data_IF_171595846432
#
_entry.id   IF_171595846432
#
_cell.length_a   1.000
_cell.length_b   1.000
_cell.length_c   1.000
_cell.angle_alpha   90.00
_cell.angle_beta   90.00
_cell.angle_gamma   90.00
#
_symmetry.space_group_name_H-M   'P 1'
#
loop_
_entity.id
_entity.type
_entity.pdbx_description
1 polymer ?
#
# COMPACT_ATOMS: atom_id res chain seq x y z
N UNK A 1 8.08 34.56 17.71
CA UNK A 1 7.82 34.13 16.04
C UNK A 1 7.52 32.65 16.46
N UNK A 2 6.52 31.75 16.64
CA UNK A 2 6.34 30.57 16.26
C UNK A 2 6.58 30.10 14.67
N UNK A 3 7.63 29.60 14.38
CA UNK A 3 7.81 28.85 13.29
C UNK A 3 6.53 27.45 13.30
N UNK A 4 5.37 27.54 12.88
CA UNK A 4 4.29 26.14 12.65
C UNK A 4 5.45 25.59 11.41
N UNK A 5 5.60 24.42 11.92
CA UNK A 5 6.22 23.44 10.61
C UNK A 5 5.10 23.11 10.45
N UNK A 6 5.35 23.50 9.14
CA UNK A 6 3.92 22.73 8.14
C UNK A 6 4.12 21.30 7.52
N UNK A 7 3.81 20.26 8.11
CA UNK A 7 4.45 18.95 7.92
C UNK A 7 3.20 18.84 6.91
N UNK A 8 4.01 18.50 5.68
CA UNK A 8 3.30 18.61 4.54
C UNK A 8 3.36 17.32 4.38
N UNK A 9 2.57 16.73 3.34
CA UNK A 9 2.81 15.15 2.93
C UNK A 9 2.89 15.43 1.46
N UNK A 10 4.06 14.68 1.26
CA UNK A 10 5.04 15.55 -0.45
C UNK A 10 4.58 14.46 -1.43
N UNK A 11 4.50 14.12 -2.36
CA UNK A 11 4.36 13.53 -3.76
C UNK A 11 5.36 12.86 -4.09
N UNK A 12 6.10 11.49 -3.63
CA UNK A 12 7.04 10.90 -3.91
C UNK A 12 7.37 10.28 -5.04
N UNK A 13 6.19 9.15 -5.01
CA UNK A 13 6.43 8.25 -6.69
C UNK A 13 4.86 7.84 -7.05
N UNK A 14 5.02 6.93 -7.59
CA UNK A 14 3.80 5.95 -8.35
C UNK A 14 4.10 5.00 -8.44
N UNK A 15 3.11 4.17 -8.53
CA UNK A 15 2.76 2.86 -8.38
C UNK A 15 1.83 2.12 -9.71
N UNK A 16 2.10 0.95 -9.66
CA UNK A 16 0.46 0.22 -10.38
C UNK A 16 0.09 -0.99 -9.86
N UNK A 17 -1.00 -1.00 -10.29
CA UNK A 17 -1.82 -2.64 -9.19
C UNK A 17 -3.20 -2.08 -10.68
N UNK A 18 -3.72 -3.86 -10.23
CA UNK A 18 -4.46 -4.49 -11.57
C UNK A 18 -5.89 -4.45 -11.02
N UNK A 19 -6.80 -3.81 -11.62
CA UNK A 19 -8.23 -3.44 -11.47
C UNK A 19 -8.95 -4.27 -12.40
N UNK A 20 -9.22 -5.66 -12.04
CA UNK A 20 -10.28 -5.87 -13.27
C UNK A 20 -9.05 -6.04 -14.21
N UNK A 21 -9.55 -5.71 -15.56
CA UNK A 21 -8.72 -5.72 -16.51
C UNK A 21 -7.74 -4.78 -16.73
N UNK A 22 -7.54 -3.75 -16.30
CA UNK A 22 -7.10 -2.10 -16.23
C UNK A 22 -5.53 -2.48 -15.28
N UNK A 23 -4.35 -2.09 -16.06
CA UNK A 23 -3.97 -0.89 -15.00
C UNK A 23 -3.71 0.30 -14.40
N UNK A 24 -3.80 0.45 -13.45
CA UNK A 24 -4.00 1.66 -12.72
C UNK A 24 -3.20 2.29 -11.97
N UNK A 25 -2.55 3.53 -12.14
CA UNK A 25 -1.36 4.01 -11.18
C UNK A 25 -2.04 4.44 -9.85
N UNK A 26 -1.15 4.57 -9.29
CA UNK A 26 -1.70 4.77 -7.75
C UNK A 26 -0.15 5.59 -7.12
N UNK A 27 -0.62 6.74 -5.98
CA UNK A 27 0.52 7.56 -5.31
C UNK A 27 1.23 6.84 -4.22
N UNK A 28 2.54 7.39 -4.19
CA UNK A 28 2.89 7.42 -3.11
C UNK A 28 3.51 8.30 -2.63
N UNK A 29 3.35 8.97 -1.30
CA UNK A 29 2.97 9.92 -0.88
C UNK A 29 4.08 9.66 0.82
N UNK A 30 4.97 10.50 1.43
CA UNK A 30 5.62 10.53 2.27
C UNK A 30 5.19 11.69 3.29
N UNK A 31 5.57 11.25 4.46
CA UNK A 31 5.85 12.70 5.47
C UNK A 31 6.99 12.67 6.24
N UNK A 32 7.68 13.93 6.76
CA UNK A 32 9.16 14.39 7.59
C UNK A 32 8.44 14.43 8.99
N UNK A 33 9.53 13.96 9.37
CA UNK A 33 9.89 14.79 10.94
C UNK A 33 11.03 15.21 11.41
N UNK A 34 11.22 15.99 11.39
CA UNK A 34 12.39 16.46 12.03
C UNK A 34 13.91 16.31 10.78
N UNK A 35 13.56 16.42 9.51
CA UNK A 35 14.66 16.22 8.50
C UNK A 35 14.40 14.83 8.04
N UNK A 36 13.65 13.56 8.64
CA UNK A 36 13.43 12.35 8.81
C UNK A 36 12.08 11.92 8.11
N UNK A 37 12.09 10.83 7.32
CA UNK A 37 10.61 10.40 6.88
C UNK A 37 10.02 9.32 7.92
N UNK A 38 8.92 10.12 8.14
CA UNK A 38 7.86 10.04 9.26
C UNK A 38 6.67 8.40 9.11
N UNK A 39 5.95 9.04 8.19
CA UNK A 39 5.04 8.30 7.42
C UNK A 39 5.31 7.90 5.82
N UNK A 40 4.59 6.90 5.76
CA UNK A 40 4.61 6.52 4.06
C UNK A 40 2.91 6.27 3.80
N UNK A 41 2.50 6.43 2.60
CA UNK A 41 0.81 6.80 2.38
C UNK A 41 1.03 5.95 0.62
N UNK A 42 0.47 4.86 1.23
CA UNK A 42 0.04 3.98 0.07
C UNK A 42 -1.33 4.18 -0.55
N UNK A 43 -1.46 4.83 -1.46
CA UNK A 43 -2.82 5.10 -2.17
C UNK A 43 -3.19 3.70 -2.58
N UNK A 44 -4.49 3.42 -2.60
CA UNK A 44 -5.14 2.13 -3.12
C UNK A 44 -6.90 2.59 -3.47
N UNK A 45 -7.31 1.05 -3.93
CA UNK A 45 -8.51 0.78 -3.68
C UNK A 45 -9.24 0.50 -2.78
N UNK A 46 -10.83 1.34 -2.33
CA UNK A 46 -11.44 0.50 -1.30
C UNK A 46 -12.03 -0.86 -2.22
N UNK A 47 -12.37 -1.92 -1.08
CA UNK A 47 -12.87 -3.25 -2.34
C UNK A 47 -14.47 -2.80 -2.08
N UNK A 48 -15.09 -1.69 -1.85
CA UNK A 48 -16.40 -1.49 -2.80
C UNK A 48 -16.08 0.01 -3.60
N UNK A 49 -16.81 -0.07 -4.53
CA UNK A 49 -17.09 0.73 -5.50
C UNK A 49 -17.63 2.21 -4.69
N UNK A 50 -17.66 2.41 -3.36
CA UNK A 50 -18.59 3.12 -2.98
C UNK A 50 -17.79 4.19 -2.14
N UNK A 51 -16.33 4.00 -2.30
CA UNK A 51 -15.39 4.57 -1.44
C UNK A 51 -14.25 4.94 -2.82
N UNK A 52 -14.37 6.08 -2.95
CA UNK A 52 -12.94 6.39 -3.94
C UNK A 52 -11.72 5.88 -3.91
N UNK A 53 -11.62 6.13 -2.93
CA UNK A 53 -9.99 5.31 -2.14
C UNK A 53 -9.79 5.46 -1.18
N UNK A 54 -8.84 4.48 -0.95
CA UNK A 54 -7.92 4.10 0.63
C UNK A 54 -6.88 4.45 0.52
N UNK A 55 -5.91 4.70 1.67
CA UNK A 55 -4.51 4.56 1.86
C UNK A 55 -4.02 3.81 3.16
N UNK A 56 -3.14 2.99 2.82
CA UNK A 56 -2.27 2.35 3.80
C UNK A 56 -1.45 3.20 4.05
N UNK A 57 -1.38 3.55 5.60
CA UNK A 57 -0.16 4.50 6.16
C UNK A 57 0.82 3.63 7.36
N UNK A 58 2.00 4.10 6.78
CA UNK A 58 3.16 2.60 6.80
C UNK A 58 4.15 3.59 7.70
N UNK A 59 4.28 3.44 9.19
CA UNK A 59 5.22 4.68 10.08
C UNK A 59 6.25 4.03 9.64
N UNK A 60 7.62 4.91 9.22
CA UNK A 60 8.78 4.45 8.62
C UNK A 60 9.79 3.52 9.65
N UNK A 61 9.26 3.13 10.80
CA UNK A 61 9.61 2.41 11.79
C UNK A 61 9.43 0.76 11.45
N UNK A 62 8.43 1.19 10.67
CA UNK A 62 7.29 -0.19 10.50
C UNK A 62 7.68 -0.61 8.56
N UNK A 63 8.09 0.15 8.16
CA UNK A 63 8.41 0.08 6.47
C UNK A 63 9.46 -1.33 6.58
N UNK A 64 10.75 -1.62 6.85
CA UNK A 64 11.11 -3.03 7.13
C UNK A 64 9.96 -3.86 7.01
N UNK A 65 9.57 -4.31 7.85
CA UNK A 65 8.73 -5.21 8.77
C UNK A 65 7.75 -5.19 7.32
N UNK A 66 7.54 -4.48 7.31
CA UNK A 66 6.10 -4.27 5.91
C UNK A 66 6.72 -4.47 5.00
N UNK A 67 7.97 -4.13 4.07
CA UNK A 67 8.67 -4.61 2.98
C UNK A 67 9.07 -5.72 3.09
N UNK A 68 9.79 -6.27 4.37
CA UNK A 68 9.59 -7.71 4.47
C UNK A 68 8.58 -8.96 4.02
N UNK A 69 7.18 -8.30 4.75
CA UNK A 69 6.04 -9.09 4.39
C UNK A 69 5.69 -8.87 2.48
N UNK A 70 5.62 -7.95 1.84
CA UNK A 70 5.64 -7.87 0.40
C UNK A 70 6.99 -8.88 -0.27
N UNK A 71 7.77 -8.73 0.10
CA UNK A 71 9.34 -9.34 0.05
C UNK A 71 8.35 -11.29 -0.31
N UNK A 72 8.11 -11.49 1.04
CA UNK A 72 7.47 -12.91 1.37
C UNK A 72 6.51 -13.15 -0.19
N UNK A 73 5.60 -12.60 0.33
CA UNK A 73 4.20 -12.21 -0.84
C UNK A 73 4.81 -12.60 -2.30
N UNK A 74 5.83 -11.82 -2.83
CA UNK A 74 5.85 -11.60 -4.22
C UNK A 74 6.74 -13.07 -4.42
N UNK A 75 7.83 -13.84 -3.37
CA UNK A 75 7.88 -14.82 -3.43
C UNK A 75 7.01 -16.14 -3.64
N UNK A 76 5.98 -15.73 -2.62
CA UNK A 76 4.63 -16.96 -2.88
C UNK A 76 4.08 -16.44 -4.35
N UNK A 77 4.00 -15.53 -4.58
CA UNK A 77 3.24 -15.37 -5.89
C UNK A 77 4.16 -15.71 -7.19
N UNK A 78 5.56 -15.44 -7.27
CA UNK A 78 6.28 -15.94 -8.16
C UNK A 78 6.03 -17.48 -8.32
N UNK A 79 6.48 -18.44 -7.38
CA UNK A 79 6.29 -20.13 -6.93
C UNK A 79 4.32 -20.71 -7.42
N UNK A 80 3.88 -19.78 -7.37
CA UNK A 80 2.32 -20.49 -7.21
C UNK A 80 2.05 -20.03 -8.43
N UNK A 81 2.33 -18.77 -9.22
CA UNK A 81 1.91 -18.66 -10.57
C UNK A 81 2.50 -19.47 -11.62
N UNK A 82 4.16 -19.70 -11.32
CA UNK A 82 4.75 -21.01 -12.00
C UNK A 82 3.95 -21.81 -12.07
N UNK A 83 3.53 -22.39 -10.80
CA UNK A 83 2.86 -23.87 -10.74
C UNK A 83 2.00 -24.08 -11.02
N UNK A 84 0.42 -22.67 -10.88
CA UNK A 84 -0.51 -22.70 -12.13
C UNK A 84 -0.81 -22.83 -13.18
N UNK A 85 0.22 -22.28 -14.02
CA UNK A 85 0.70 -22.21 -15.42
C UNK A 85 0.84 -23.55 -15.93
N UNK A 86 1.83 -24.15 -15.18
CA UNK A 86 3.05 -25.68 -15.37
C UNK A 86 1.22 -26.76 -15.64
N UNK A 87 0.64 -26.56 -14.12
CA UNK A 87 -0.71 -27.23 -13.81
C UNK A 87 -2.06 -27.00 -14.60
N UNK A 88 -2.03 -25.68 -15.24
CA UNK A 88 -3.31 -25.44 -16.07
C UNK A 88 -4.70 -25.40 -15.24
N UNK A 89 -3.67 -24.47 -14.38
CA UNK A 89 -5.44 -24.43 -12.96
C UNK A 89 -5.92 -23.49 -13.96
N UNK A 90 -7.28 -23.29 -13.78
CA UNK A 90 -8.40 -22.29 -14.46
C UNK A 90 -8.69 -21.84 -13.21
N UNK A 91 -9.29 -21.79 -12.08
CA UNK A 91 -9.78 -21.86 -10.76
C UNK A 91 -8.94 -21.86 -9.44
N UNK A 92 -8.52 -21.05 -8.90
CA UNK A 92 -8.03 -21.37 -7.31
C UNK A 92 -7.89 -20.18 -6.91
N UNK A 93 -8.20 -20.48 -5.09
CA UNK A 93 -7.35 -19.46 -4.45
C UNK A 93 -7.10 -20.51 -3.44
N UNK A 94 -5.87 -19.45 -2.73
CA UNK A 94 -5.25 -19.60 -1.56
C UNK A 94 -5.05 -18.56 -0.81
N UNK A 95 -5.43 -18.37 0.67
CA UNK A 95 -4.91 -16.95 1.57
C UNK A 95 -3.13 -17.97 1.47
N UNK A 96 -2.00 -16.69 1.85
CA UNK A 96 -0.82 -16.38 1.95
C UNK A 96 -1.06 -16.78 3.95
N UNK A 97 -0.29 -17.33 4.18
CA UNK A 97 -0.19 -17.23 5.69
C UNK A 97 1.12 -16.54 5.75
N UNK A 98 1.12 -15.58 6.46
CA UNK A 98 2.15 -14.71 6.39
C UNK A 98 2.37 -13.95 7.63
N UNK A 99 3.59 -14.41 8.99
CA UNK A 99 3.15 -13.61 9.85
C UNK A 99 3.94 -12.06 9.91
N UNK A 100 2.44 -11.09 9.55
CA UNK A 100 2.94 -9.78 9.79
C UNK A 100 2.61 -9.24 11.35
N UNK A 101 3.30 -8.99 11.84
CA UNK A 101 3.17 -9.21 13.66
C UNK A 101 2.63 -7.06 13.67
N UNK A 102 2.48 -6.49 12.72
CA UNK A 102 2.76 -5.41 12.79
C UNK A 102 1.15 -4.80 12.90
N UNK A 103 0.23 -4.42 13.65
CA UNK A 103 -0.60 -3.11 12.97
C UNK A 103 -0.08 -2.03 12.06
N UNK A 104 -0.97 -1.72 11.14
CA UNK A 104 -1.15 -0.67 10.12
C UNK A 104 -1.96 0.67 10.58
N UNK A 105 -1.94 1.49 9.92
CA UNK A 105 -3.12 2.30 9.80
C UNK A 105 -3.54 2.39 8.16
N UNK A 106 -5.28 2.24 8.72
CA UNK A 106 -5.62 2.80 6.70
C UNK A 106 -6.74 3.86 7.09
N UNK A 107 -6.00 4.77 5.84
CA UNK A 107 -7.71 6.06 5.30
C UNK A 107 -8.12 5.04 4.48
N UNK A 108 -9.88 5.92 4.78
CA UNK A 108 -10.82 5.68 3.91
C UNK A 108 -11.69 6.90 3.56
N UNK A 109 -12.01 7.46 2.37
CA UNK A 109 -12.90 8.46 2.08
C UNK A 109 -14.32 8.00 1.88
N UNK A 110 -14.81 8.91 2.69
CA UNK A 110 -16.90 8.63 2.69
C UNK A 110 -16.63 10.33 2.46
N UNK A 111 -17.41 11.12 3.31
CA UNK A 111 -17.66 12.21 3.25
C UNK A 111 -16.76 13.26 3.39
N UNK A 112 -15.71 12.36 4.73
CA UNK A 112 -14.61 12.96 5.04
C UNK A 112 -13.45 11.60 5.02
N UNK A 113 -12.20 12.35 5.88
CA UNK A 113 -10.86 11.34 5.80
C UNK A 113 -11.67 10.35 7.21
N UNK A 114 -12.11 9.10 6.69
CA UNK A 114 -11.19 8.77 8.28
C UNK A 114 -10.38 8.10 8.24
N UNK A 115 -9.75 6.77 9.54
CA UNK A 115 -8.69 6.42 9.93
C UNK A 115 -9.27 5.40 10.57
N UNK A 116 -8.64 3.41 10.41
CA UNK A 116 -8.75 2.73 11.08
C UNK A 116 -6.89 3.12 11.57
N UNK A 117 -6.71 2.46 13.17
CA UNK A 117 -5.35 2.75 13.16
C UNK A 117 -4.62 1.00 13.56
N UNK A 118 -5.82 0.35 13.62
CA UNK A 118 -5.34 -1.29 14.13
C UNK A 118 -5.67 -2.70 13.26
N UNK A 119 -5.44 -2.05 12.03
CA UNK A 119 -5.60 -3.15 10.62
C UNK A 119 -4.34 -4.02 10.81
N UNK A 120 -4.96 -5.23 10.37
CA UNK A 120 -4.09 -6.44 9.45
C UNK A 120 -4.40 -6.51 8.30
N UNK A 121 -3.38 -6.45 7.42
CA UNK A 121 -3.45 -6.95 5.90
C UNK A 121 -3.16 -8.19 5.78
N UNK A 122 -3.72 -8.95 5.30
CA UNK A 122 -3.81 -10.06 4.26
C UNK A 122 -3.36 -10.46 3.19
N UNK A 123 -2.64 -11.38 2.66
CA UNK A 123 -2.82 -11.74 1.63
C UNK A 123 -3.00 -13.13 0.25
N UNK A 124 -4.12 -13.28 -0.20
CA UNK A 124 -4.22 -13.82 -0.69
C UNK A 124 -3.80 -14.01 -2.73
N UNK A 125 -3.70 -15.38 -2.92
CA UNK A 125 -3.91 -15.75 -4.03
C UNK A 125 -4.45 -16.29 -5.16
N UNK A 126 -4.76 -15.87 -6.32
CA UNK A 126 -5.91 -16.77 -6.66
C UNK A 126 -5.44 -16.80 -8.29
N UNK A 127 -6.53 -17.79 -8.90
CA UNK A 127 -6.28 -17.69 -10.02
C UNK A 127 -7.26 -17.73 -10.71
N UNK A 128 -7.88 -16.93 -11.72
CA UNK A 128 -9.40 -16.64 -12.59
C UNK A 128 -9.02 -16.72 -13.72
N UNK A 129 -9.76 -18.16 -14.45
CA UNK A 129 -9.83 -18.29 -16.07
C UNK A 129 -8.29 -18.27 -16.18
N UNK A 130 -7.44 -19.07 -15.81
CA UNK A 130 -6.05 -19.55 -15.89
C UNK A 130 -4.87 -18.23 -15.20
N UNK A 131 -5.58 -17.34 -15.29
CA UNK A 131 -4.66 -16.07 -14.81
C UNK A 131 -4.35 -16.03 -13.53
N UNK A 132 -2.70 -16.30 -12.93
CA UNK A 132 -2.31 -15.73 -11.19
C UNK A 132 -2.77 -14.10 -11.32
N UNK A 133 -2.88 -13.96 -9.81
CA UNK A 133 -3.25 -12.46 -9.48
C UNK A 133 -3.10 -12.64 -7.70
N UNK A 134 -2.29 -11.46 -7.27
CA UNK A 134 -2.13 -11.40 -5.97
C UNK A 134 -3.05 -10.21 -5.52
N UNK A 135 -3.88 -10.32 -4.16
CA UNK A 135 -4.57 -9.08 -3.57
C UNK A 135 -3.81 -9.03 -2.49
N UNK A 136 -3.17 -8.18 -2.07
CA UNK A 136 -2.83 -7.42 -0.72
C UNK A 136 -3.80 -6.54 -0.25
N UNK A 137 -4.97 -7.08 0.93
CA UNK A 137 -6.19 -6.29 1.25
C UNK A 137 -6.72 -6.09 2.50
N UNK A 138 -7.35 -5.89 3.55
CA UNK A 138 -7.91 -5.62 4.59
C UNK A 138 -9.21 -6.15 4.32
N UNK A 139 -9.94 -6.70 5.66
CA UNK A 139 -10.97 -6.89 6.41
C UNK A 139 -11.75 -5.94 6.31
N UNK A 140 -13.05 -5.67 6.50
CA UNK A 140 -13.92 -4.44 6.94
C UNK A 140 -12.94 -3.98 8.06
N UNK A 141 -12.95 -2.30 7.93
CA UNK A 141 -12.17 -1.42 8.49
C UNK A 141 -13.01 -0.11 9.29
N UNK A 142 -13.00 0.31 10.19
CA UNK A 142 -13.92 0.99 10.97
C UNK A 142 -13.06 2.02 11.29
N UNK A 143 -13.92 3.56 11.44
CA UNK A 143 -13.62 4.77 11.96
C UNK A 143 -12.72 5.06 13.26
N UNK A 144 -11.88 5.21 13.99
CA UNK A 144 -11.35 5.48 14.98
C UNK A 144 -12.24 6.36 15.67
N UNK A 145 -13.18 7.54 14.90
CA UNK A 145 -13.54 8.49 15.64
C UNK A 145 -15.44 7.94 15.73
N UNK A 146 -16.18 6.91 14.94
CA UNK A 146 -16.97 6.36 15.08
C UNK A 146 -16.66 4.92 14.25
N UNK A 147 -17.23 3.87 15.35
CA UNK A 147 -17.16 2.74 14.62
C UNK A 147 -18.87 2.08 13.72
N UNK A 148 -19.80 3.21 13.68
CA UNK A 148 -20.80 3.37 12.72
C UNK A 148 -20.36 3.28 11.63
N UNK A 149 -19.14 4.27 10.74
CA UNK A 149 -18.43 4.43 9.94
C UNK A 149 -17.15 3.67 9.21
N UNK A 150 -17.89 2.47 8.78
CA UNK A 150 -17.03 1.61 8.32
C UNK A 150 -16.95 1.57 6.48
N UNK A 151 -15.69 0.65 6.37
CA UNK A 151 -15.48 0.35 5.19
C UNK A 151 -15.18 -0.77 4.86
N UNK A 152 -15.58 -1.87 3.41
CA UNK A 152 -14.72 -2.84 2.76
C UNK A 152 -13.74 -3.18 3.03
N UNK A 153 -12.27 -2.33 3.36
CA UNK A 153 -11.61 -2.01 3.51
C UNK A 153 -10.24 -1.90 2.26
N UNK A 154 -9.53 -1.65 2.08
CA UNK A 154 -8.26 -1.48 1.30
C UNK A 154 -8.17 -2.79 0.38
N UNK A 155 -7.64 -2.35 -0.37
CA UNK A 155 -7.50 -3.82 -1.67
C UNK A 155 -6.81 -3.19 -2.92
N UNK A 156 -5.29 -4.36 -3.00
CA UNK A 156 -4.04 -3.68 -4.21
C UNK A 156 -3.92 -4.90 -4.88
N UNK A 157 -4.40 -5.09 -5.78
CA UNK A 157 -4.27 -6.61 -6.97
C UNK A 157 -3.54 -6.25 -7.49
N UNK A 158 -2.50 -7.37 -7.43
CA UNK A 158 -1.47 -7.57 -8.77
C UNK A 158 -1.43 -8.55 -9.67
N UNK A 159 -1.49 -8.25 -11.13
CA UNK A 159 -1.07 -9.39 -11.91
C UNK A 159 -0.11 -9.91 -12.38
N UNK A 160 0.79 -9.39 -12.08
CA UNK A 160 2.28 -9.76 -12.40
C UNK A 160 3.07 -9.93 -11.00
N UNK A 161 4.24 -10.93 -10.93
CA UNK A 161 4.83 -10.17 -9.62
C UNK A 161 5.92 -9.10 -9.76
N UNK A 162 5.76 -8.79 -10.91
CA UNK A 162 7.18 -7.83 -11.31
C UNK A 162 6.28 -6.38 -10.85
N UNK A 163 4.92 -6.22 -10.84
CA UNK A 163 4.18 -4.93 -10.47
C UNK A 163 4.32 -4.89 -8.75
N UNK A 164 4.24 -6.19 -8.26
CA UNK A 164 4.46 -5.91 -7.07
C UNK A 164 5.77 -5.94 -6.67
N UNK A 165 6.42 -6.16 -7.56
CA UNK A 165 8.15 -5.57 -6.96
C UNK A 165 8.14 -4.19 -7.51
N UNK A 166 7.61 -3.74 -8.57
CA UNK A 166 7.65 -2.09 -8.47
C UNK A 166 7.44 -1.58 -6.88
N UNK A 167 6.52 -1.48 -6.43
CA UNK A 167 6.27 -1.40 -5.31
C UNK A 167 7.28 -1.48 -4.31
N UNK A 168 7.73 -2.84 -4.44
CA UNK A 168 8.80 -3.01 -3.19
C UNK A 168 9.97 -2.28 -3.43
N UNK A 169 9.78 -1.74 -4.34
CA UNK A 169 11.27 -1.02 -5.26
C UNK A 169 10.99 0.32 -4.93
N UNK A 170 10.07 0.59 -4.63
CA UNK A 170 9.90 2.46 -4.49
C UNK A 170 9.83 2.21 -2.97
N UNK A 171 9.56 1.22 -1.83
CA UNK A 171 9.63 1.24 -0.58
C UNK A 171 11.18 1.56 0.33
N UNK A 172 12.11 2.34 -0.85
CA UNK A 172 13.50 2.29 -0.12
C UNK A 172 13.25 3.73 0.49
N UNK A 173 13.54 3.26 1.80
CA UNK A 173 13.74 4.91 2.82
C UNK A 173 15.13 5.52 2.73
N UNK A 174 16.26 5.00 2.07
CA UNK A 174 17.35 5.71 1.16
C UNK A 174 16.66 6.90 0.37
N UNK A 175 16.18 6.16 -0.49
CA UNK A 175 15.11 7.15 -1.71
C UNK A 175 14.26 8.22 -1.45
N UNK A 176 13.37 7.59 -0.48
CA UNK A 176 12.66 8.59 0.01
C UNK A 176 13.78 9.85 0.73
N UNK A 177 14.44 9.38 1.36
CA UNK A 177 14.97 10.10 2.37
C UNK A 177 15.84 11.73 1.40
N UNK A 178 16.32 10.96 -0.31
CA UNK A 178 17.22 11.67 -0.92
C UNK A 178 15.87 12.92 -1.51
N UNK A 179 14.80 12.24 -1.80
CA UNK A 179 13.66 13.00 -2.41
C UNK A 179 12.81 14.23 -1.51
N UNK A 180 13.16 13.73 0.16
CA UNK A 180 13.04 15.17 0.89
C UNK A 180 14.21 16.24 0.97
N UNK A 181 15.58 15.66 0.90
CA UNK A 181 16.32 16.72 0.84
C UNK A 181 16.44 17.89 -0.69
N UNK A 182 15.69 16.77 -1.60
CA UNK A 182 15.97 17.71 -2.88
C UNK A 182 14.55 18.71 -2.89
N UNK A 183 13.49 18.53 -2.13
CA UNK A 183 12.93 19.01 -2.37
C UNK A 183 12.78 20.18 -1.50
N UNK A 184 13.97 20.32 -0.60
CA UNK A 184 13.93 21.49 0.90
C UNK A 184 15.45 22.35 0.10
N UNK A 185 16.23 21.45 -0.85
CA UNK A 185 16.84 22.91 -1.55
C UNK A 185 16.28 23.63 -2.35
N UNK A 186 15.26 23.03 -3.28
CA UNK A 186 13.98 24.19 -3.99
C UNK A 186 13.43 25.25 -3.36
N UNK A 187 13.04 24.79 -2.45
CA UNK A 187 12.28 25.85 -1.92
C UNK A 187 12.98 26.68 -0.71
N UNK A 188 13.96 26.29 -0.67
CA UNK A 188 15.17 27.40 -0.09
C UNK A 188 15.74 28.16 -1.44
N UNK A 189 15.37 28.11 -2.81
CA UNK A 189 15.71 29.08 -3.72
C UNK A 189 14.91 30.30 -4.20
N UNK A 190 14.07 29.86 -3.29
CA UNK A 190 12.56 31.16 -3.57
C UNK A 190 12.07 31.63 -2.35
N UNK A 191 13.18 31.77 -1.10
CA UNK A 191 13.08 32.49 -0.05
C UNK A 191 14.19 33.02 0.17
#
# INVERSE_FOLDING_TARGET
>A
MICLFIYGQVDYDTYFATAGNNKEEFKIQITEKKGVVDEVYIYSKSVDNTYDKCVLVVKAKKLGTFVDYLKYVNTKFKEWSETAIKNKVDDFSKDIDADLRDYYSVGFAYDDWYMDSRVKLKSMFAVNEGDPIIYIYTGTIYSNSNSYIQSKGLFMPFATPEDLQELIDKLDVSMMQRSLSKNSDTENLFN
#
